data_IF_741507004253
#
_entry.id   IF_741507004253
#
_cell.length_a   1.000
_cell.length_b   1.000
_cell.length_c   1.000
_cell.angle_alpha   90.00
_cell.angle_beta   90.00
_cell.angle_gamma   90.00
#
_symmetry.space_group_name_H-M   'P 1'
#
loop_
_entity.id
_entity.type
_entity.pdbx_description
1 polymer ?
#
# COMPACT_ATOMS: atom_id res chain seq x y z
N UNK A 1 -32.81 -48.57 2.30
CA UNK A 1 -33.70 -46.93 2.67
C UNK A 1 -32.41 -46.28 2.53
N UNK A 2 -32.38 -44.90 1.75
CA UNK A 2 -31.10 -43.84 0.95
C UNK A 2 -32.17 -42.81 2.26
N UNK A 3 -30.40 -42.51 2.50
CA UNK A 3 -30.66 -41.55 3.14
C UNK A 3 -29.26 -40.17 2.20
N UNK A 4 -29.50 -39.96 1.43
CA UNK A 4 -28.71 -38.67 1.11
C UNK A 4 -28.54 -37.26 1.86
N UNK A 5 -27.43 -36.96 1.76
CA UNK A 5 -27.41 -35.99 2.86
C UNK A 5 -25.51 -35.09 1.71
N UNK A 6 -25.57 -34.88 0.63
CA UNK A 6 -24.74 -33.72 0.10
C UNK A 6 -25.12 -32.41 1.49
N UNK A 7 -24.09 -32.17 1.37
CA UNK A 7 -23.42 -30.53 1.72
C UNK A 7 -22.53 -30.28 1.79
N UNK A 8 -22.08 -29.13 1.01
CA UNK A 8 -21.61 -28.13 0.93
C UNK A 8 -19.93 -28.69 0.78
N UNK A 9 -19.59 -28.13 -0.82
CA UNK A 9 -18.20 -27.80 -0.98
C UNK A 9 -18.15 -26.14 -0.70
N UNK A 10 -17.75 -25.60 0.86
CA UNK A 10 -17.18 -24.62 1.20
C UNK A 10 -16.15 -24.42 0.32
N UNK A 11 -16.22 -23.41 -1.21
CA UNK A 11 -14.88 -23.14 -1.56
C UNK A 11 -14.49 -22.36 -0.75
N UNK A 12 -13.26 -22.55 0.48
CA UNK A 12 -12.95 -21.74 1.06
C UNK A 12 -12.32 -20.66 0.05
N UNK A 13 -12.38 -19.51 -0.20
CA UNK A 13 -11.60 -18.36 -0.54
C UNK A 13 -10.01 -18.60 -0.83
N UNK A 14 -9.78 -18.81 -2.07
CA UNK A 14 -8.45 -18.41 -1.80
C UNK A 14 -7.53 -17.29 -1.30
N UNK A 15 -7.55 -17.28 0.05
CA UNK A 15 -6.80 -15.85 0.52
C UNK A 15 -5.52 -15.97 -0.57
N UNK A 16 -5.95 -14.78 -1.19
CA UNK A 16 -4.44 -14.07 -2.21
C UNK A 16 -3.53 -13.72 -1.41
N UNK A 17 -3.08 -14.50 -1.41
CA UNK A 17 -1.25 -14.30 -0.49
C UNK A 17 -0.54 -13.80 -1.40
N UNK A 18 -0.91 -12.67 -1.56
CA UNK A 18 0.14 -11.49 -2.28
C UNK A 18 1.28 -11.57 -2.16
N UNK A 19 2.31 -12.27 -2.78
CA UNK A 19 3.43 -12.24 -2.44
C UNK A 19 4.21 -11.45 -2.28
N UNK A 20 4.63 -10.76 -1.09
CA UNK A 20 5.92 -10.12 -0.89
C UNK A 20 7.41 -10.00 -1.70
N UNK A 21 7.60 -8.96 -2.48
CA UNK A 21 8.65 -8.86 -3.00
C UNK A 21 9.83 -7.77 -2.37
N UNK A 22 10.35 -9.10 -1.40
CA UNK A 22 11.28 -8.14 -0.52
C UNK A 22 12.36 -7.47 -1.30
N UNK A 23 12.60 -7.12 -2.65
CA UNK A 23 13.41 -6.52 -3.53
C UNK A 23 12.45 -4.90 -3.81
N UNK A 24 11.04 -5.50 -3.83
CA UNK A 24 10.52 -3.75 -4.02
C UNK A 24 11.01 -2.77 -3.23
N UNK A 25 11.53 -1.67 -3.75
CA UNK A 25 11.86 -0.30 -2.82
C UNK A 25 10.31 -0.07 -1.62
N UNK A 26 10.38 0.30 -0.37
CA UNK A 26 9.36 1.21 -0.04
C UNK A 26 8.86 2.10 -0.06
N UNK A 27 7.81 2.24 -0.59
CA UNK A 27 7.61 4.16 -0.08
C UNK A 27 7.65 4.98 0.78
N UNK A 28 7.88 6.10 0.50
CA UNK A 28 8.04 7.19 1.60
C UNK A 28 7.90 8.09 1.88
N UNK A 29 7.81 8.71 3.01
CA UNK A 29 7.55 10.47 2.45
C UNK A 29 8.38 11.48 2.23
N UNK A 30 8.09 12.42 1.27
CA UNK A 30 9.14 13.48 1.11
C UNK A 30 9.37 14.03 1.84
N UNK A 31 11.09 14.27 2.26
CA UNK A 31 11.56 15.36 3.16
C UNK A 31 11.68 14.38 4.78
N UNK A 32 11.05 13.27 4.65
CA UNK A 32 10.71 12.83 6.31
C UNK A 32 11.71 11.76 6.26
N UNK A 33 12.60 11.36 6.76
CA UNK A 33 13.30 9.77 7.01
C UNK A 33 12.60 8.85 7.62
N UNK A 34 12.70 7.86 7.27
CA UNK A 34 11.68 6.64 8.06
C UNK A 34 12.20 6.53 10.06
N UNK A 35 13.45 7.51 10.06
CA UNK A 35 13.15 6.98 11.84
C UNK A 35 12.33 8.50 12.67
N UNK A 36 12.29 9.48 11.69
CA UNK A 36 11.40 11.03 11.85
C UNK A 36 10.32 10.32 12.63
N UNK A 37 9.70 10.97 13.25
CA UNK A 37 7.62 11.50 13.51
C UNK A 37 7.69 12.07 12.77
N UNK A 38 6.33 11.57 11.65
CA UNK A 38 5.37 11.97 11.09
C UNK A 38 5.17 13.24 11.90
N UNK A 39 4.53 14.45 11.68
CA UNK A 39 3.58 15.49 12.46
C UNK A 39 1.96 15.12 12.29
N UNK A 40 1.49 15.44 13.65
CA UNK A 40 0.15 14.94 13.60
C UNK A 40 -0.46 15.89 12.48
N UNK A 41 -0.18 17.03 12.52
CA UNK A 41 -0.91 18.16 11.49
C UNK A 41 -0.62 17.48 10.04
N UNK A 42 0.48 16.83 9.66
CA UNK A 42 0.53 16.42 8.24
C UNK A 42 -0.31 14.79 8.19
N UNK A 43 -0.82 14.61 9.50
CA UNK A 43 -1.63 13.27 9.58
C UNK A 43 -3.05 14.00 8.86
N UNK A 44 -3.59 14.72 9.60
CA UNK A 44 -4.61 15.25 9.75
C UNK A 44 -4.96 15.96 8.34
N UNK A 45 -3.95 16.88 7.62
CA UNK A 45 -4.21 17.91 6.70
C UNK A 45 -3.57 17.03 5.24
N UNK A 46 -3.38 15.89 5.29
CA UNK A 46 -2.55 14.86 4.47
C UNK A 46 -1.27 15.21 4.18
N UNK A 47 -0.50 14.38 3.36
CA UNK A 47 0.89 14.66 3.02
C UNK A 47 1.18 13.98 1.21
N UNK A 48 2.89 14.31 1.10
CA UNK A 48 2.97 13.53 -0.20
C UNK A 48 3.66 12.53 0.10
N UNK A 49 3.27 11.03 -0.97
CA UNK A 49 4.93 10.22 -0.74
C UNK A 49 5.29 9.92 -1.86
N UNK A 50 6.45 9.40 -2.41
CA UNK A 50 6.90 8.83 -3.23
C UNK A 50 7.25 7.48 -3.38
N UNK A 51 7.41 6.50 -4.14
CA UNK A 51 7.48 5.39 -4.92
C UNK A 51 8.76 5.72 -5.84
N UNK A 52 10.15 5.16 -5.79
CA UNK A 52 10.91 5.40 -6.52
C UNK A 52 10.83 4.20 -7.43
N UNK A 53 12.07 4.53 -8.65
CA UNK A 53 11.59 3.07 -9.37
C UNK A 53 12.36 2.10 -9.04
N UNK A 54 11.62 1.16 -9.57
CA UNK A 54 11.92 -0.33 -8.28
C UNK A 54 12.14 -1.61 -9.67
N UNK A 55 12.80 -2.46 -9.07
CA UNK A 55 13.42 -3.70 -9.86
C UNK A 55 12.19 -4.49 -10.73
N UNK A 56 11.79 -4.51 -11.74
CA UNK A 56 10.65 -4.83 -12.73
C UNK A 56 9.43 -3.66 -12.56
N UNK A 57 9.78 -2.58 -12.54
CA UNK A 57 8.76 -1.85 -12.93
C UNK A 57 8.50 -1.82 -14.49
N UNK A 58 7.30 -2.10 -14.64
CA UNK A 58 7.52 -1.99 -16.60
C UNK A 58 5.88 -1.85 -16.52
N UNK A 59 6.32 -0.97 -18.02
CA UNK A 59 4.53 -0.44 -18.61
C UNK A 59 3.52 -1.29 -18.49
N UNK A 60 2.03 -1.00 -18.29
CA UNK A 60 0.98 -1.93 -17.88
C UNK A 60 0.68 -2.02 -16.97
N UNK A 61 1.48 -2.02 -16.14
CA UNK A 61 1.47 -2.25 -14.13
C UNK A 61 0.71 -1.55 -14.19
N UNK A 62 -0.04 -1.71 -12.75
CA UNK A 62 -0.95 -0.44 -12.11
C UNK A 62 -0.19 -0.79 -10.98
N UNK A 63 0.48 0.04 -10.25
CA UNK A 63 0.56 0.52 -9.01
C UNK A 63 -0.28 1.74 -8.16
N UNK A 64 -0.58 1.10 -6.94
CA UNK A 64 -1.44 1.29 -5.79
C UNK A 64 -0.53 1.64 -4.33
N UNK A 65 -0.76 2.86 -3.90
CA UNK A 65 -0.12 2.71 -2.38
C UNK A 65 -1.25 2.44 -1.42
N UNK A 66 -0.91 1.80 -0.45
CA UNK A 66 -1.82 1.77 0.74
C UNK A 66 -1.00 2.14 2.07
N UNK A 67 -1.96 3.02 2.59
CA UNK A 67 -1.68 3.61 4.09
C UNK A 67 -2.53 3.18 4.96
N UNK A 68 -1.87 2.58 6.05
CA UNK A 68 -2.62 2.07 7.27
C UNK A 68 -2.25 3.02 8.11
N UNK A 69 -3.27 3.35 9.20
CA UNK A 69 -3.60 4.26 10.30
C UNK A 69 -3.70 2.94 11.26
N UNK A 70 -2.33 2.49 12.09
CA UNK A 70 -2.24 1.37 13.01
C UNK A 70 -3.11 1.86 13.99
N UNK A 71 -4.42 1.02 14.14
CA UNK A 71 -5.74 0.49 14.94
C UNK A 71 -6.82 2.01 14.45
N UNK A 72 -6.72 2.63 13.42
CA UNK A 72 -8.00 3.82 13.26
C UNK A 72 -7.91 3.13 11.60
N UNK A 73 -7.97 2.25 10.83
CA UNK A 73 -7.98 1.99 9.29
C UNK A 73 -7.10 1.95 8.53
N UNK A 74 -7.47 1.62 7.46
CA UNK A 74 -6.75 1.74 6.05
C UNK A 74 -6.85 2.75 5.01
N UNK A 75 -6.53 3.23 4.05
CA UNK A 75 -6.64 4.06 3.10
C UNK A 75 -6.07 3.66 1.59
N UNK A 76 -6.54 3.46 1.02
CA UNK A 76 -6.58 2.70 -0.82
C UNK A 76 -6.27 4.13 -1.48
N UNK A 77 -4.78 4.55 -1.39
CA UNK A 77 -4.48 5.79 -2.61
C UNK A 77 -5.41 5.48 -3.95
N UNK A 78 -4.95 6.66 -5.31
CA UNK A 78 -5.21 6.49 -6.74
C UNK A 78 -3.89 5.33 -7.09
N UNK A 79 -4.73 4.58 -8.22
CA UNK A 79 -3.47 3.43 -8.57
C UNK A 79 -2.96 4.67 -9.83
N UNK A 80 -1.76 4.62 -10.51
CA UNK A 80 -1.27 4.80 -11.41
C UNK A 80 -0.97 3.55 -12.28
N UNK A 81 -1.42 3.65 -13.50
CA UNK A 81 -0.78 2.79 -14.73
C UNK A 81 1.03 3.38 -15.15
N UNK A 82 1.73 2.03 -15.22
CA UNK A 82 2.75 2.57 -15.60
C UNK A 82 3.02 2.47 -17.44
N UNK A 83 3.44 3.96 -17.83
CA UNK A 83 3.26 4.30 -19.45
C UNK A 83 5.00 4.18 -19.70
N UNK A 84 4.84 4.59 -21.36
CA UNK A 84 6.38 4.61 -21.58
C UNK A 84 6.73 5.85 -21.15
N UNK A 85 6.04 6.97 -20.17
CA UNK A 85 6.18 8.46 -20.27
C UNK A 85 6.64 8.26 -18.69
N UNK A 86 6.32 7.57 -17.81
CA UNK A 86 6.51 6.86 -16.27
C UNK A 86 7.46 6.39 -16.00
N UNK A 87 8.01 4.90 -17.08
CA UNK A 87 8.63 3.85 -16.81
C UNK A 87 9.99 4.51 -16.12
N UNK A 88 10.51 4.20 -15.00
CA UNK A 88 11.57 4.20 -14.43
C UNK A 88 11.74 5.97 -14.20
N UNK A 89 10.91 6.04 -13.71
CA UNK A 89 10.44 7.76 -13.25
C UNK A 89 10.01 7.73 -11.48
N UNK A 90 9.72 8.74 -10.78
CA UNK A 90 9.61 8.42 -9.66
C UNK A 90 7.83 9.12 -9.61
N UNK A 91 7.66 7.80 -8.62
CA UNK A 91 5.93 8.49 -8.31
C UNK A 91 5.27 9.13 -7.81
N UNK A 92 5.17 9.95 -7.78
CA UNK A 92 4.02 10.76 -6.41
C UNK A 92 3.28 10.91 -6.30
N UNK A 93 2.36 10.36 -5.04
CA UNK A 93 0.98 10.66 -4.83
C UNK A 93 0.82 11.62 -3.54
N UNK A 94 -0.73 11.78 -3.21
CA UNK A 94 -0.74 12.35 -2.40
C UNK A 94 -1.83 11.62 -1.44
N UNK A 95 -1.53 11.51 0.00
CA UNK A 95 -2.47 10.85 1.10
C UNK A 95 -3.27 11.55 1.17
N UNK A 96 -4.63 12.03 0.95
CA UNK A 96 -5.79 12.60 1.97
C UNK A 96 -5.49 12.37 4.02
N UNK A 97 -5.78 13.55 4.01
CA UNK A 97 -5.59 13.76 5.70
C UNK A 97 -6.78 12.38 6.46
N UNK A 98 -6.52 12.40 7.72
CA UNK A 98 -7.16 11.39 8.57
C UNK A 98 -7.77 11.89 9.77
N UNK A 99 -9.02 12.46 9.36
CA UNK A 99 -9.63 13.59 10.42
C UNK A 99 -9.94 12.90 12.00
N UNK A 100 -10.19 11.20 12.09
CA UNK A 100 -10.56 10.88 13.29
C UNK A 100 -9.08 10.55 14.62
N UNK A 101 -9.90 10.66 15.77
CA UNK A 101 -8.76 11.08 16.49
C UNK A 101 -7.13 10.17 16.87
N UNK A 102 -6.26 10.46 15.88
CA UNK A 102 -4.92 9.74 16.74
C UNK A 102 -4.49 9.84 17.36
N UNK A 103 -3.92 8.75 18.82
CA UNK A 103 -3.76 9.29 20.10
C UNK A 103 -2.45 8.37 20.07
N UNK A 104 -1.40 8.83 19.77
CA UNK A 104 -0.01 7.78 19.97
C UNK A 104 0.08 6.92 18.82
N UNK A 105 -0.03 7.34 17.46
CA UNK A 105 0.18 5.97 16.15
C UNK A 105 1.15 5.89 15.82
N UNK A 106 1.00 5.03 14.42
CA UNK A 106 2.32 4.65 13.35
C UNK A 106 1.31 5.15 12.33
N UNK A 107 2.27 5.18 10.83
CA UNK A 107 1.69 5.24 9.43
C UNK A 107 2.16 4.05 9.29
N UNK A 108 1.36 2.97 8.68
CA UNK A 108 2.14 1.98 8.00
C UNK A 108 2.10 2.15 6.49
N UNK A 109 3.48 2.37 5.85
CA UNK A 109 2.79 2.68 4.16
C UNK A 109 3.71 1.70 3.36
N UNK A 110 3.07 1.47 2.16
CA UNK A 110 3.52 0.44 1.41
C UNK A 110 2.66 0.27 -0.06
N UNK A 111 3.41 -0.35 -1.32
CA UNK A 111 2.53 -0.03 -2.30
C UNK A 111 2.18 -1.66 -2.40
N UNK A 112 0.99 -1.82 -3.60
CA UNK A 112 0.74 -2.85 -4.55
C UNK A 112 1.74 -2.58 -6.03
N UNK A 113 1.76 -3.39 -6.42
CA UNK A 113 1.90 -3.87 -8.00
C UNK A 113 1.10 -4.41 -8.43
N UNK A 114 0.09 -4.73 -9.25
CA UNK A 114 -0.57 -5.38 -10.41
C UNK A 114 -0.23 -5.47 -11.66
N UNK A 115 0.38 -6.69 -11.70
CA UNK A 115 0.79 -7.15 -12.93
C UNK A 115 0.29 -7.12 -14.32
N UNK A 116 0.30 -7.57 -15.41
CA UNK A 116 -0.91 -7.76 -15.89
C UNK A 116 -1.15 -8.66 -16.63
N UNK A 117 -0.44 -9.83 -15.98
CA UNK A 117 -1.16 -11.41 -15.85
C UNK A 117 -1.88 -11.22 -14.86
N UNK A 118 -2.02 -10.27 -13.49
CA UNK A 118 -3.23 -10.03 -13.37
C UNK A 118 -2.96 -10.62 -11.33
N UNK A 119 -1.33 -11.07 -11.59
CA UNK A 119 -0.84 -11.20 -10.11
C UNK A 119 -0.88 -9.43 -9.72
N UNK A 120 -0.19 -10.03 -8.03
CA UNK A 120 0.10 -9.06 -7.21
C UNK A 120 1.25 -9.20 -6.38
N UNK A 121 1.95 -8.07 -6.29
CA UNK A 121 3.27 -8.00 -5.52
C UNK A 121 3.18 -6.63 -4.44
N UNK A 122 3.30 -7.09 -3.05
CA UNK A 122 3.49 -5.75 -1.84
C UNK A 122 5.01 -5.50 -1.96
N UNK A 123 5.03 -3.79 -1.58
CA UNK A 123 6.29 -3.91 -1.32
C UNK A 123 6.62 -3.66 0.51
N UNK A 124 8.04 -3.73 0.31
CA UNK A 124 8.39 -3.72 2.01
C UNK A 124 7.32 -3.04 2.85
N UNK A 125 6.88 -2.83 3.88
CA UNK A 125 6.20 -1.56 5.02
C UNK A 125 7.26 -1.19 5.32
N UNK A 126 7.02 0.28 5.02
CA UNK A 126 7.94 1.29 5.87
C UNK A 126 6.81 1.86 7.14
N UNK A 127 7.72 2.03 8.48
CA UNK A 127 6.62 2.40 9.49
C UNK A 127 7.18 3.51 9.77
N UNK A 128 6.73 5.01 9.89
CA UNK A 128 6.68 6.02 10.57
C UNK A 128 5.95 6.79 12.30
N UNK A 129 6.47 6.59 13.29
CA UNK A 129 6.04 7.04 14.28
C UNK A 129 5.30 8.45 14.19
N UNK A 130 4.26 8.90 14.57
CA UNK A 130 3.09 9.92 14.61
C UNK A 130 3.66 10.57 15.74
N UNK A 131 4.18 11.74 15.89
CA UNK A 131 4.16 12.78 16.57
C UNK A 131 4.44 14.44 16.38
N UNK A 132 4.64 15.50 17.27
CA UNK A 132 4.19 16.87 17.54
C UNK A 132 6.07 17.36 17.41
#
# INVERSE_FOLDING_TARGET
>A
MSNEAKSGTASEGKSDVIPIDQKLVPPFIDGITPDKALPLKWVQDGYKYRIDPYPGMAVGQEVGPYVEYVGHGHFFGQTRVITEDNVGADLTFNAHGFKDPIQDGRVELYFVVKHTDGSKTESKRRVYPIGD
#
